data_IF_668411976257
#
_entry.id   IF_668411976257
#
_cell.length_a   1.000
_cell.length_b   1.000
_cell.length_c   1.000
_cell.angle_alpha   90.00
_cell.angle_beta   90.00
_cell.angle_gamma   90.00
#
_symmetry.space_group_name_H-M   'P 1'
#
loop_
_entity.id
_entity.type
_entity.pdbx_description
1 polymer ?
#
# COMPACT_ATOMS: atom_id res chain seq x y z
N UNK A 1 -7.85 -42.21 20.27
CA UNK A 1 -8.97 -41.89 19.10
C UNK A 1 -9.52 -40.30 19.72
N UNK A 2 -10.04 -39.21 19.12
CA UNK A 2 -10.40 -37.80 19.17
C UNK A 2 -10.62 -37.27 20.74
N UNK A 3 -10.03 -36.15 20.61
CA UNK A 3 -10.80 -35.25 21.03
C UNK A 3 -10.75 -34.77 22.73
N UNK A 4 -9.80 -33.09 22.71
CA UNK A 4 -10.89 -32.38 23.41
C UNK A 4 -9.50 -31.50 23.43
N UNK A 5 -9.07 -30.32 22.52
CA UNK A 5 -8.10 -29.17 23.17
C UNK A 5 -9.18 -27.98 21.94
N UNK A 6 -10.00 -27.60 22.49
CA UNK A 6 -10.99 -26.41 22.53
C UNK A 6 -9.82 -25.62 23.23
N UNK A 7 -9.48 -24.72 22.64
CA UNK A 7 -8.88 -23.78 22.54
C UNK A 7 -9.69 -22.66 22.61
N UNK A 8 -10.23 -22.18 23.74
CA UNK A 8 -10.98 -20.90 23.68
C UNK A 8 -10.09 -19.73 23.66
N UNK A 9 -9.64 -19.20 22.10
CA UNK A 9 -9.48 -17.83 22.28
C UNK A 9 -10.00 -17.14 21.34
N UNK A 10 -10.75 -16.53 22.70
CA UNK A 10 -12.04 -15.47 22.44
C UNK A 10 -11.48 -14.10 22.41
N UNK A 11 -11.36 -13.03 21.49
CA UNK A 11 -11.31 -11.77 22.27
C UNK A 11 -10.19 -11.10 22.84
N UNK A 12 -9.72 -10.47 21.36
CA UNK A 12 -8.74 -9.26 21.30
C UNK A 12 -7.00 -9.82 20.51
N UNK A 13 -7.40 -10.61 19.17
CA UNK A 13 -6.63 -10.67 18.55
C UNK A 13 -7.02 -9.29 17.12
N UNK A 14 -6.69 -7.69 17.15
CA UNK A 14 -7.25 -7.36 16.58
C UNK A 14 -6.56 -7.82 15.07
N UNK A 15 -7.28 -8.14 14.46
CA UNK A 15 -6.79 -8.62 12.92
C UNK A 15 -5.81 -7.91 11.93
N UNK A 16 -4.43 -8.19 12.56
CA UNK A 16 -3.64 -7.20 11.19
C UNK A 16 -4.24 -7.92 9.88
N UNK A 17 -4.53 -6.46 9.13
CA UNK A 17 -5.14 -7.14 8.06
C UNK A 17 -4.63 -7.94 7.11
N UNK A 18 -5.32 -9.21 6.70
CA UNK A 18 -5.11 -10.26 6.05
C UNK A 18 -4.10 -10.56 4.58
N UNK A 19 -3.46 -11.02 5.06
CA UNK A 19 -1.92 -11.22 3.99
C UNK A 19 -2.79 -10.56 2.51
N UNK A 20 -4.12 -11.43 2.23
CA UNK A 20 -4.86 -11.22 1.02
C UNK A 20 -5.23 -9.77 0.89
N UNK A 21 -5.40 -8.71 2.03
CA UNK A 21 -6.08 -7.88 1.76
C UNK A 21 -5.04 -6.66 2.09
N UNK A 22 -4.04 -7.15 2.66
CA UNK A 22 -2.80 -5.94 2.24
C UNK A 22 -2.05 -6.32 1.00
N UNK A 23 -2.08 -7.29 0.29
CA UNK A 23 -1.73 -7.84 -1.09
C UNK A 23 -2.59 -7.06 -2.24
N UNK A 24 -3.77 -7.08 -1.78
CA UNK A 24 -4.40 -6.38 -2.68
C UNK A 24 -5.02 -4.78 -2.60
N UNK A 25 -4.52 -4.31 -1.34
CA UNK A 25 -3.83 -2.75 -1.23
C UNK A 25 -2.78 -2.64 -2.05
N UNK A 26 -1.44 -3.34 -2.41
CA UNK A 26 -0.29 -3.38 -2.75
C UNK A 26 -0.57 -3.19 -4.08
N UNK A 27 -1.40 -4.21 -4.94
CA UNK A 27 -1.78 -4.34 -6.12
C UNK A 27 -2.82 -3.17 -6.67
N UNK A 28 -3.38 -2.60 -5.52
CA UNK A 28 -4.33 -1.05 -5.89
C UNK A 28 -3.59 -0.38 -6.31
N UNK A 29 -2.53 0.10 -5.48
CA UNK A 29 -1.32 0.65 -5.07
C UNK A 29 -0.58 1.14 -6.53
N UNK A 30 -0.13 0.14 -6.87
CA UNK A 30 0.55 -0.47 -7.92
C UNK A 30 -0.28 0.14 -9.17
N UNK A 31 -1.41 -0.48 -9.65
CA UNK A 31 -2.01 -0.32 -10.54
C UNK A 31 -2.46 1.53 -10.74
N UNK A 32 -3.18 2.02 -9.85
CA UNK A 32 -3.01 3.50 -9.38
C UNK A 32 -1.36 4.19 -10.08
N UNK A 33 -0.39 3.73 -9.26
CA UNK A 33 1.01 4.38 -9.51
C UNK A 33 1.62 4.23 -10.92
N UNK A 34 1.07 3.12 -11.79
CA UNK A 34 1.55 2.94 -13.00
C UNK A 34 0.51 3.78 -14.04
N UNK A 35 -0.58 3.82 -13.57
CA UNK A 35 -1.69 4.33 -14.54
C UNK A 35 -1.78 5.99 -14.89
N UNK A 36 -1.48 6.49 -13.47
CA UNK A 36 -1.03 7.69 -12.99
C UNK A 36 0.14 8.31 -13.12
N UNK A 37 1.16 7.82 -12.64
CA UNK A 37 2.18 8.95 -12.86
C UNK A 37 3.51 8.28 -13.96
N UNK A 38 2.94 7.40 -14.71
CA UNK A 38 3.37 7.19 -16.45
C UNK A 38 2.87 8.15 -17.62
N UNK A 39 2.02 8.59 -16.78
CA UNK A 39 1.60 9.89 -17.95
C UNK A 39 2.60 11.20 -18.54
N UNK A 40 3.55 11.47 -17.98
CA UNK A 40 4.02 13.18 -17.95
C UNK A 40 5.30 12.56 -17.80
N UNK A 41 5.80 11.69 -17.72
CA UNK A 41 7.57 10.81 -17.32
C UNK A 41 7.69 9.98 -16.82
N UNK A 42 8.77 8.61 -16.86
CA UNK A 42 9.26 7.50 -16.73
C UNK A 42 8.70 7.32 -15.41
N UNK A 43 8.13 6.26 -14.52
CA UNK A 43 8.61 5.97 -13.53
C UNK A 43 9.68 6.02 -12.99
N UNK A 44 9.31 6.27 -11.29
CA UNK A 44 10.72 6.17 -10.83
C UNK A 44 10.88 4.73 -9.71
N UNK A 45 12.03 4.17 -9.54
CA UNK A 45 11.84 2.93 -9.43
C UNK A 45 11.65 3.25 -7.25
N UNK A 46 10.62 2.49 -7.09
CA UNK A 46 10.33 2.22 -5.81
C UNK A 46 11.62 2.24 -4.57
N UNK A 47 12.83 1.96 -4.83
CA UNK A 47 13.70 1.98 -3.95
C UNK A 47 14.55 3.06 -3.89
N UNK A 48 14.33 4.05 -5.10
CA UNK A 48 14.94 5.24 -5.12
C UNK A 48 14.84 6.73 -4.57
N UNK A 49 13.65 6.72 -3.88
CA UNK A 49 13.65 7.21 -2.65
C UNK A 49 13.23 7.17 -1.21
N UNK A 50 13.54 7.34 -0.36
CA UNK A 50 13.04 7.48 1.57
C UNK A 50 11.59 7.58 1.55
N UNK A 51 10.92 7.01 2.07
CA UNK A 51 9.49 6.77 2.48
C UNK A 51 9.10 8.81 2.72
N UNK A 52 10.05 9.23 3.42
CA UNK A 52 9.57 10.98 3.54
C UNK A 52 9.73 11.93 2.50
N UNK A 53 10.52 11.21 1.42
CA UNK A 53 10.69 12.02 0.09
C UNK A 53 9.61 11.17 -0.51
N UNK A 54 9.18 10.02 -0.48
CA UNK A 54 8.05 9.85 -1.60
C UNK A 54 6.62 10.45 -0.86
N UNK A 55 6.51 11.03 0.39
CA UNK A 55 5.27 11.37 0.82
C UNK A 55 5.65 12.74 0.27
N UNK A 56 7.15 13.93 0.36
CA UNK A 56 6.89 15.00 -0.31
C UNK A 56 6.85 14.78 -1.87
N UNK A 57 7.50 13.84 -2.32
CA UNK A 57 6.86 13.92 -4.32
C UNK A 57 5.44 13.77 -4.88
N UNK A 58 4.89 12.78 -3.47
CA UNK A 58 3.31 12.78 -3.83
C UNK A 58 2.37 13.57 -3.35
N UNK A 59 2.94 14.33 -2.36
CA UNK A 59 2.13 15.85 -2.15
C UNK A 59 1.98 16.94 -3.44
N UNK A 60 3.55 16.73 -4.18
CA UNK A 60 3.82 17.50 -4.97
C UNK A 60 2.65 17.12 -6.24
N UNK A 61 3.14 15.76 -6.79
CA UNK A 61 2.36 15.22 -7.91
C UNK A 61 0.93 15.09 -7.43
N UNK A 62 0.63 15.19 -6.25
CA UNK A 62 -1.27 14.44 -6.59
C UNK A 62 -1.92 15.76 -7.10
N UNK A 63 -1.76 17.21 -7.14
CA UNK A 63 -2.46 18.00 -7.96
C UNK A 63 -2.02 18.27 -9.36
N UNK A 64 -0.76 17.38 -9.46
CA UNK A 64 -0.50 17.33 -11.10
C UNK A 64 -0.80 16.27 -11.59
N UNK A 65 -1.48 15.22 -11.03
CA UNK A 65 -1.83 13.98 -11.87
C UNK A 65 -3.12 13.62 -11.62
N UNK A 66 -3.38 14.41 -10.63
CA UNK A 66 -5.24 14.36 -10.39
C UNK A 66 -5.46 13.65 -9.83
N UNK A 67 -5.18 12.90 -8.64
CA UNK A 67 -5.15 11.84 -7.96
C UNK A 67 -5.60 12.27 -6.61
N UNK A 68 -6.50 11.63 -5.56
CA UNK A 68 -7.34 11.92 -4.82
C UNK A 68 -6.35 11.46 -3.21
N UNK A 69 -6.41 12.33 -2.24
CA UNK A 69 -5.89 11.35 -0.93
C UNK A 69 -6.14 9.95 -1.19
N UNK A 70 -6.76 9.38 -0.92
CA UNK A 70 -7.24 8.24 -0.76
C UNK A 70 -5.92 7.22 -2.15
N UNK A 71 -6.33 7.50 -2.93
CA UNK A 71 -5.18 7.44 -4.31
C UNK A 71 -3.66 7.70 -3.57
N UNK A 72 -3.73 8.62 -3.37
CA UNK A 72 -2.19 8.71 -2.61
C UNK A 72 -1.53 7.78 -1.65
N UNK A 73 -2.75 7.42 -0.75
CA UNK A 73 -1.97 6.85 0.27
C UNK A 73 -1.57 5.16 -0.30
N UNK A 74 -2.86 4.48 -1.28
CA UNK A 74 -2.29 3.79 -1.91
C UNK A 74 -1.16 3.37 -2.80
N UNK A 75 -1.14 4.47 -3.07
CA UNK A 75 0.12 4.36 -4.07
C UNK A 75 1.39 4.25 -2.89
N UNK A 76 1.60 5.35 -2.21
CA UNK A 76 2.28 5.37 -0.88
C UNK A 76 2.57 4.36 -0.56
N UNK A 77 1.88 3.70 0.22
CA UNK A 77 1.49 1.97 0.51
C UNK A 77 2.50 0.94 -0.22
N UNK A 78 2.21 1.06 -1.97
CA UNK A 78 3.10 0.64 -2.64
C UNK A 78 3.93 0.61 -2.54
N UNK A 79 4.50 2.23 -2.53
CA UNK A 79 6.21 2.68 -2.54
C UNK A 79 6.65 1.78 -1.59
N UNK A 80 6.36 1.81 -0.51
CA UNK A 80 7.10 1.66 0.70
C UNK A 80 7.46 0.49 1.41
N UNK A 81 6.48 -0.65 0.54
CA UNK A 81 6.32 -1.99 1.05
C UNK A 81 7.55 -2.86 0.57
N UNK A 82 8.13 -2.21 -0.30
CA UNK A 82 9.18 -2.87 -0.90
C UNK A 82 10.62 -2.69 0.32
N UNK A 83 11.05 -4.52 0.21
CA UNK A 83 12.51 -4.48 1.43
C UNK A 83 13.63 -3.62 0.59
#
# INVERSE_FOLDING_TARGET
>A
MVSSFMVAVNLCISHPSSIAEQQERLLAGRKLYVDHCSGCHNLHFPKEYTEDQWKSNLDEMQVKAKITDDQKQLILDYLTAQP
#
